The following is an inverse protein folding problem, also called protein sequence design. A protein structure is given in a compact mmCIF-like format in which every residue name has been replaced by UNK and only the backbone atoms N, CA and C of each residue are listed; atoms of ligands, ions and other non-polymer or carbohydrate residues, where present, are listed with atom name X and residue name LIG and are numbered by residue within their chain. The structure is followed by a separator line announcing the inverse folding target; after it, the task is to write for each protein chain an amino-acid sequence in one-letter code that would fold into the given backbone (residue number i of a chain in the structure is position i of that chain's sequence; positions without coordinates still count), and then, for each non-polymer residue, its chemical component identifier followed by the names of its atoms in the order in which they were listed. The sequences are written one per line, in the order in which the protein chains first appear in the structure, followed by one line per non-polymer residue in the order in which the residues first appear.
data_IF_457845129171
#
_entry.id   IF_457845129171
#
_cell.length_a   1.000
_cell.length_b   1.000
_cell.length_c   1.000
_cell.angle_alpha   90.00
_cell.angle_beta   90.00
_cell.angle_gamma   90.00
#
_symmetry.space_group_name_H-M   'P 1'
#
loop_
_entity.id
_entity.type
_entity.pdbx_description
1 polymer ?
#
# COMPACT_ATOMS: atom_id res chain seq x y z
N UNK A 1 1.36 -9.62 17.98
CA UNK A 1 -0.49 -9.24 18.22
C UNK A 1 -0.76 -7.98 18.12
N UNK A 2 -1.55 -7.97 17.29
CA UNK A 2 -1.95 -6.59 16.49
C UNK A 2 -3.02 -6.21 17.25
N UNK A 3 -3.89 -4.58 16.45
CA UNK A 3 -4.78 -3.80 16.84
C UNK A 3 -6.17 -4.72 16.16
N UNK A 4 -6.73 -5.27 17.09
CA UNK A 4 -8.42 -5.55 16.31
C UNK A 4 -8.85 -4.98 15.02
N UNK A 5 -9.33 -5.40 13.92
CA UNK A 5 -9.63 -4.94 13.09
C UNK A 5 -10.72 -3.52 12.52
N UNK A 6 -11.57 -3.88 13.45
CA UNK A 6 -12.24 -2.79 14.00
C UNK A 6 -12.25 -1.34 14.40
N UNK A 7 -10.92 -1.48 15.37
CA UNK A 7 -10.23 -0.24 16.03
C UNK A 7 -9.25 -0.05 14.82
N UNK A 8 -8.81 -0.77 14.33
CA UNK A 8 -7.64 -0.53 13.26
C UNK A 8 -8.11 0.66 11.83
N UNK A 9 -9.62 -0.04 11.66
CA UNK A 9 -10.36 0.89 10.23
C UNK A 9 -10.80 2.29 10.92
N UNK A 10 -10.98 2.19 12.42
CA UNK A 10 -11.62 3.59 13.08
C UNK A 10 -10.36 4.49 13.17
N UNK A 11 -8.69 3.67 13.30
CA UNK A 11 -7.83 4.90 13.55
C UNK A 11 -7.39 5.61 11.89
N UNK A 12 -7.63 4.51 11.25
CA UNK A 12 -7.37 4.80 9.36
C UNK A 12 -8.48 6.09 9.14
N UNK A 13 -9.72 5.73 9.77
CA UNK A 13 -10.58 6.74 9.08
C UNK A 13 -10.55 7.71 9.91
N UNK A 14 -10.03 8.23 10.86
CA UNK A 14 -9.47 9.37 11.85
C UNK A 14 -8.59 10.46 10.85
N UNK A 15 -7.37 9.21 10.60
CA UNK A 15 -6.12 9.56 9.98
C UNK A 15 -6.80 10.38 8.38
N UNK A 16 -7.99 9.70 7.77
CA UNK A 16 -8.46 10.15 6.24
C UNK A 16 -9.11 11.49 6.37
N UNK A 17 -9.90 11.48 7.57
CA UNK A 17 -10.67 12.77 7.90
C UNK A 17 -9.85 13.62 8.32
N UNK A 18 -8.39 13.68 9.19
CA UNK A 18 -7.66 14.91 8.82
C UNK A 18 -6.96 15.54 7.64
N UNK A 19 -6.89 14.23 6.98
CA UNK A 19 -6.04 14.64 5.46
C UNK A 19 -6.80 15.54 4.78
N UNK A 20 -8.60 14.66 4.54
CA UNK A 20 -9.26 15.85 4.04
C UNK A 20 -9.57 17.38 4.24
N UNK A 21 -9.87 17.55 6.07
CA UNK A 21 -9.69 18.69 6.51
C UNK A 21 -8.49 19.81 5.77
N UNK A 22 -7.30 19.08 5.47
CA UNK A 22 -5.94 19.37 5.23
C UNK A 22 -5.56 19.95 3.91
N UNK A 23 -6.39 19.02 3.21
CA UNK A 23 -6.30 18.72 1.81
C UNK A 23 -4.89 18.09 1.41
N UNK A 24 -4.07 17.46 1.74
CA UNK A 24 -3.19 16.39 1.42
C UNK A 24 -3.35 15.42 2.02
N UNK A 25 -2.30 14.11 1.41
CA UNK A 25 -2.43 13.16 1.25
C UNK A 25 -1.63 11.95 2.36
N UNK A 26 -2.41 10.98 2.35
CA UNK A 26 -1.64 10.42 4.00
C UNK A 26 -0.15 10.24 4.09
N UNK A 27 -0.07 10.00 3.64
CA UNK A 27 1.58 10.48 2.82
C UNK A 27 2.49 11.30 3.70
N UNK A 28 1.56 12.56 3.35
CA UNK A 28 2.13 13.84 3.61
C UNK A 28 1.99 14.11 5.53
N UNK A 29 1.12 13.39 6.01
CA UNK A 29 1.27 13.29 7.64
C UNK A 29 2.60 13.49 8.20
N UNK A 30 2.73 14.11 8.86
CA UNK A 30 3.92 13.85 9.82
C UNK A 30 4.27 12.18 10.75
N UNK A 31 4.92 11.47 11.22
CA UNK A 31 4.63 11.20 12.32
C UNK A 31 4.54 11.81 13.79
N UNK A 32 4.78 13.33 14.32
CA UNK A 32 3.53 13.33 15.25
C UNK A 32 2.12 13.42 14.75
N UNK A 33 1.92 13.83 14.24
CA UNK A 33 0.63 13.91 13.34
C UNK A 33 -0.47 12.18 13.56
N UNK A 34 0.39 11.69 13.07
CA UNK A 34 0.17 9.97 12.94
C UNK A 34 0.36 9.42 14.69
N UNK A 35 1.05 9.81 15.26
CA UNK A 35 1.13 9.38 16.61
C UNK A 35 0.30 9.94 17.33
N UNK A 36 -0.39 11.05 16.87
CA UNK A 36 -1.10 11.92 18.04
C UNK A 36 -2.80 11.36 17.78
N UNK A 37 -2.93 10.86 16.45
CA UNK A 37 -4.30 9.47 16.25
C UNK A 37 -3.88 8.37 16.94
N UNK A 38 -2.68 7.80 17.27
CA UNK A 38 -2.69 6.79 17.51
C UNK A 38 -1.01 6.36 17.84
N UNK A 39 -0.40 5.96 18.92
CA UNK A 39 1.08 5.76 19.38
C UNK A 39 1.59 4.32 18.60
N UNK A 40 0.60 4.02 18.19
CA UNK A 40 1.38 2.32 17.12
C UNK A 40 1.72 2.85 15.84
N UNK A 41 1.92 4.01 15.41
CA UNK A 41 2.24 4.24 13.89
C UNK A 41 3.77 4.44 14.44
N UNK A 42 4.66 3.93 13.81
CA UNK A 42 5.90 4.49 14.24
C UNK A 42 6.87 4.74 12.59
N UNK A 43 8.06 4.96 12.43
CA UNK A 43 8.48 5.07 10.58
C UNK A 43 7.93 4.34 10.02
N UNK A 44 8.08 2.81 10.01
CA UNK A 44 7.74 2.05 8.77
C UNK A 44 6.38 2.18 8.38
N UNK A 45 5.65 3.35 8.97
CA UNK A 45 4.39 3.64 8.17
C UNK A 45 4.66 3.88 6.70
N UNK A 46 5.45 4.94 6.99
CA UNK A 46 6.20 5.33 5.47
C UNK A 46 6.15 4.61 3.65
N UNK A 47 6.94 3.26 4.91
CA UNK A 47 7.29 1.64 3.54
C UNK A 47 5.51 1.28 3.08
N UNK A 48 4.57 1.86 4.01
CA UNK A 48 2.70 1.18 3.40
C UNK A 48 2.33 2.11 2.66
N UNK A 49 2.54 3.89 3.13
CA UNK A 49 1.94 4.80 2.63
C UNK A 49 2.50 4.87 1.06
N UNK A 50 1.40 5.62 0.14
CA UNK A 50 1.74 5.79 -1.39
C UNK A 50 1.69 5.18 -2.28
N UNK A 51 0.78 4.99 -3.81
CA UNK A 51 0.57 4.29 -4.79
C UNK A 51 1.69 3.15 -4.96
N UNK A 52 3.07 3.54 -5.03
CA UNK A 52 4.00 2.43 -5.43
C UNK A 52 4.35 1.81 -3.95
N UNK A 53 4.32 2.08 -2.97
CA UNK A 53 4.72 1.19 -1.82
C UNK A 53 3.25 0.03 -1.87
N UNK A 54 1.70 0.90 -1.78
CA UNK A 54 0.68 -0.10 -1.85
C UNK A 54 0.68 -1.49 -2.85
N UNK A 55 1.12 -1.08 -4.03
CA UNK A 55 1.20 -1.51 -5.25
C UNK A 55 2.32 -3.19 -4.96
N UNK A 56 3.39 -2.66 -4.51
CA UNK A 56 4.61 -3.91 -3.59
C UNK A 56 4.20 -4.29 -2.49
N UNK A 57 2.84 -4.29 -2.12
CA UNK A 57 2.30 -5.27 -1.32
C UNK A 57 1.82 -6.49 -1.83
N UNK A 58 1.05 -5.86 -3.15
CA UNK A 58 0.43 -7.05 -3.46
C UNK A 58 1.44 -7.91 -3.99
N UNK A 59 1.79 -9.67 -3.66
CA UNK A 59 2.62 -10.48 -3.22
C UNK A 59 1.87 -11.83 -3.74
N UNK A 60 0.64 -12.06 -3.40
CA UNK A 60 0.25 -12.93 -3.60
C UNK A 60 -0.13 -13.63 -5.11
N UNK A 61 0.09 -14.46 -5.40
CA UNK A 61 0.02 -15.63 -6.68
C UNK A 61 -1.48 -14.43 -7.05
N UNK A 62 -1.20 -14.27 -8.50
CA UNK A 62 -2.72 -13.56 -9.43
C UNK A 62 -2.71 -11.71 -9.00
N UNK A 63 -2.39 -11.31 -7.64
CA UNK A 63 -2.49 -10.09 -7.60
C UNK A 63 -1.77 -9.13 -8.56
N UNK A 64 -2.33 -7.70 -8.24
CA UNK A 64 -1.81 -6.77 -9.70
C UNK A 64 -0.57 -6.00 -8.57
N UNK A 65 0.29 -6.70 -7.86
CA UNK A 65 1.84 -6.17 -7.83
C UNK A 65 2.73 -6.13 -9.02
N UNK A 66 3.69 -5.33 -8.92
CA UNK A 66 4.59 -5.52 -10.23
C UNK A 66 5.35 -6.51 -10.38
N UNK A 67 5.63 -7.70 -9.70
CA UNK A 67 6.59 -8.92 -9.59
C UNK A 67 5.36 -9.63 -10.15
N UNK A 68 4.50 -9.86 -9.60
CA UNK A 68 2.73 -10.99 -10.15
C UNK A 68 2.67 -10.38 -11.69
N UNK A 69 2.61 -8.85 -11.81
CA UNK A 69 2.02 -8.95 -13.12
C UNK A 69 3.46 -8.92 -13.65
N UNK A 70 4.86 -8.93 -13.34
CA UNK A 70 6.13 -9.61 -14.49
C UNK A 70 5.35 -10.97 -14.97
N UNK A 71 5.62 -11.88 -13.95
CA UNK A 71 5.25 -13.48 -13.99
C UNK A 71 4.58 -13.92 -14.54
N UNK A 72 3.17 -12.99 -14.47
CA UNK A 72 2.03 -13.43 -15.28
C UNK A 72 2.54 -12.73 -16.98
N UNK A 73 2.92 -11.99 -17.38
CA UNK A 73 3.47 -11.62 -18.77
C UNK A 73 4.38 -12.22 -19.19
N UNK A 74 5.33 -13.27 -18.33
CA UNK A 74 6.41 -14.12 -18.71
C UNK A 74 5.47 -15.38 -18.93
N UNK A 75 4.48 -16.04 -18.16
CA UNK A 75 3.55 -17.07 -18.08
C UNK A 75 3.13 -17.10 -19.88
N UNK A 76 2.78 -15.54 -20.17
CA UNK A 76 1.49 -16.11 -21.44
C UNK A 76 2.60 -15.49 -22.29
N UNK A 77 3.60 -14.73 -22.52
CA UNK A 77 4.54 -14.71 -23.71
C UNK A 77 5.24 -16.42 -23.77
N UNK A 78 5.59 -16.99 -22.67
CA UNK A 78 5.89 -18.46 -23.03
C UNK A 78 4.92 -19.14 -23.60
N UNK A 79 3.40 -19.35 -23.21
CA UNK A 79 2.49 -20.16 -23.42
C UNK A 79 1.42 -19.78 -25.14
N UNK A 80 2.05 -18.49 -25.56
CA UNK A 80 1.39 -17.97 -26.68
C UNK A 80 2.64 -18.14 -27.76
N UNK A 81 3.83 -18.60 -27.52
CA UNK A 81 5.14 -18.37 -28.12
C UNK A 81 5.28 -17.23 -28.49
N UNK A 82 5.20 -16.06 -27.88
CA UNK A 82 5.34 -14.43 -28.70
C UNK A 82 6.98 -14.48 -28.51
N UNK A 83 7.42 -13.45 -29.17
CA UNK A 83 8.97 -13.13 -30.11
C UNK A 83 8.47 -11.64 -28.85
N UNK A 84 9.44 -11.67 -28.06
CA UNK A 84 10.04 -10.56 -27.23
C UNK A 84 10.73 -9.40 -27.98
N UNK A 85 10.26 -9.16 -29.25
CA UNK A 85 10.93 -7.66 -29.29
C UNK A 85 11.93 -6.45 -28.30
N UNK A 86 13.17 -6.36 -28.55
CA UNK A 86 13.57 -6.20 -27.55
C UNK A 86 13.66 -4.19 -27.73
#
# INVERSE_FOLDING_TARGET
MGIPFRTSHDIVGRSVALCVSRNCELQDLSLDELNSLNPIFDKDVYEYLGVENSIKKFRSYGSTGSECVAGQLDYWIDKLSISRER
#
